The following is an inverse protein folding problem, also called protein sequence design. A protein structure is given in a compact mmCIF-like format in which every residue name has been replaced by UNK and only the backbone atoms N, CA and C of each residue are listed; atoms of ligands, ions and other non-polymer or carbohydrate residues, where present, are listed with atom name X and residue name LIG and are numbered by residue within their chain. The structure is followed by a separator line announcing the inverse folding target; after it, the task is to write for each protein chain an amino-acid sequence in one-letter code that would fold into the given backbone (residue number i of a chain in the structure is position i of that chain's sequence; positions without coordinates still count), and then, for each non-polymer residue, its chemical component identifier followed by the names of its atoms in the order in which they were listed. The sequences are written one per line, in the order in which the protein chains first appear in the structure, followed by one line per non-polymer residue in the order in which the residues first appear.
data_IF_967903594529
#
_entry.id   IF_967903594529
#
_cell.length_a   1.000
_cell.length_b   1.000
_cell.length_c   1.000
_cell.angle_alpha   90.00
_cell.angle_beta   90.00
_cell.angle_gamma   90.00
#
_symmetry.space_group_name_H-M   'P 1'
#
loop_
_entity.id
_entity.type
_entity.pdbx_description
1 polymer ?
#
# COMPACT_ATOMS: atom_id res chain seq x y z
N UNK A 1 22.17 0.93 4.21
CA UNK A 1 21.28 1.70 5.06
C UNK A 1 19.87 1.06 5.22
N UNK A 2 19.26 1.19 6.74
CA UNK A 2 18.78 -0.04 7.03
C UNK A 2 17.44 0.59 7.28
N UNK A 3 16.56 -0.72 7.07
CA UNK A 3 15.12 -0.18 7.13
C UNK A 3 14.48 -1.11 8.25
N UNK A 4 14.50 -1.10 9.54
CA UNK A 4 13.96 -2.04 9.96
C UNK A 4 12.69 -1.93 10.51
N UNK A 5 12.29 -2.93 10.93
CA UNK A 5 10.51 -2.76 11.40
C UNK A 5 10.64 -2.16 12.76
N UNK A 6 9.04 -1.43 12.53
CA UNK A 6 8.22 -0.35 13.05
C UNK A 6 7.96 -1.41 14.36
N UNK A 7 8.07 -0.92 15.64
CA UNK A 7 7.69 -2.07 16.77
C UNK A 7 6.61 -2.36 16.92
N UNK A 8 5.30 -1.91 16.07
CA UNK A 8 4.39 -1.75 16.25
C UNK A 8 3.89 -3.08 14.99
N UNK A 9 5.29 -3.53 13.92
CA UNK A 9 4.71 -4.88 13.50
C UNK A 9 4.63 -6.40 13.59
N UNK A 10 3.69 -6.66 14.20
CA UNK A 10 3.79 -8.43 14.43
C UNK A 10 5.42 -8.93 14.26
N UNK A 11 5.40 -9.86 15.81
CA UNK A 11 7.41 -9.92 15.73
C UNK A 11 7.02 -10.93 15.08
N UNK A 12 6.62 -11.85 14.08
CA UNK A 12 5.91 -13.04 13.21
C UNK A 12 6.55 -12.49 11.97
N UNK A 13 6.28 -11.13 11.59
CA UNK A 13 6.75 -11.07 10.66
C UNK A 13 8.17 -9.79 10.67
N UNK A 14 8.37 -9.26 11.37
CA UNK A 14 9.42 -8.34 11.97
C UNK A 14 10.73 -9.14 10.77
N UNK A 15 11.25 -9.98 10.62
CA UNK A 15 12.14 -10.53 9.90
C UNK A 15 11.71 -10.76 8.47
N UNK A 16 10.52 -10.85 8.00
CA UNK A 16 10.28 -10.81 7.04
C UNK A 16 9.92 -8.82 6.27
N UNK A 17 9.90 -8.34 7.01
CA UNK A 17 9.39 -6.71 6.91
C UNK A 17 10.97 -6.06 5.95
N UNK A 18 11.70 -5.96 5.88
CA UNK A 18 13.32 -5.43 5.45
C UNK A 18 13.04 -6.08 3.96
N UNK A 19 12.97 -7.52 3.51
CA UNK A 19 12.52 -8.22 2.25
C UNK A 19 11.47 -7.55 1.71
N UNK A 20 10.64 -7.53 2.13
CA UNK A 20 9.24 -6.77 1.67
C UNK A 20 9.11 -5.55 0.97
N UNK A 21 10.09 -4.46 1.80
CA UNK A 21 10.57 -3.10 1.38
C UNK A 21 11.12 -3.56 0.17
N UNK A 22 12.04 -3.93 0.32
CA UNK A 22 13.13 -4.01 -0.73
C UNK A 22 12.32 -4.23 -2.01
N UNK A 23 11.79 -5.44 -2.01
CA UNK A 23 10.55 -5.93 -3.57
C UNK A 23 9.74 -4.95 -3.85
N UNK A 24 9.36 -4.21 -3.23
CA UNK A 24 8.45 -3.17 -3.62
C UNK A 24 9.33 -1.95 -4.12
N UNK A 25 10.09 -1.85 -3.32
CA UNK A 25 11.09 -1.00 -4.24
C UNK A 25 11.83 -1.05 -5.40
N UNK A 26 12.22 -2.16 -5.44
CA UNK A 26 12.64 -2.90 -6.72
C UNK A 26 11.30 -2.75 -7.84
N UNK A 27 10.32 -3.10 -7.49
CA UNK A 27 9.04 -3.06 -8.53
C UNK A 27 8.95 -1.77 -8.55
N UNK A 28 8.89 -0.83 -7.75
CA UNK A 28 8.32 0.58 -8.41
C UNK A 28 9.47 1.21 -9.03
N UNK A 29 10.56 1.19 -8.29
CA UNK A 29 11.72 1.65 -9.46
C UNK A 29 12.21 1.57 -10.54
N UNK A 30 11.62 -0.19 -10.90
CA UNK A 30 11.19 -0.34 -12.24
C UNK A 30 10.44 -0.29 -13.38
N UNK A 31 9.35 0.13 -12.57
CA UNK A 31 7.94 1.20 -13.01
C UNK A 31 8.33 2.15 -13.68
N UNK A 32 9.03 3.21 -12.42
CA UNK A 32 8.94 4.60 -12.82
C UNK A 32 10.02 5.07 -14.05
N UNK A 33 11.37 3.98 -13.64
CA UNK A 33 12.17 4.05 -15.00
C UNK A 33 11.74 3.73 -16.25
N UNK A 34 11.09 3.24 -16.20
CA UNK A 34 10.24 2.50 -17.45
C UNK A 34 9.26 3.88 -17.99
N UNK A 35 8.92 4.61 -17.02
CA UNK A 35 8.38 5.81 -17.72
C UNK A 35 9.14 7.47 -17.53
N UNK A 36 10.64 7.19 -17.67
CA UNK A 36 11.33 7.88 -17.96
C UNK A 36 11.92 8.83 -16.48
N UNK A 37 11.72 8.11 -15.22
CA UNK A 37 11.59 8.56 -13.84
C UNK A 37 13.16 8.17 -13.51
N UNK A 38 14.06 9.20 -12.62
CA UNK A 38 15.40 8.78 -12.48
C UNK A 38 15.62 8.33 -10.83
N UNK A 39 14.74 7.90 -10.14
CA UNK A 39 15.21 7.36 -8.98
C UNK A 39 15.82 6.29 -9.09
N UNK A 40 16.40 6.12 -7.24
CA UNK A 40 17.04 4.42 -7.58
C UNK A 40 16.08 3.68 -6.58
N UNK A 41 16.68 2.71 -6.90
CA UNK A 41 16.39 1.24 -5.25
C UNK A 41 16.28 2.08 -3.97
N UNK A 42 17.30 2.63 -3.67
CA UNK A 42 17.57 3.11 -2.00
C UNK A 42 16.76 3.87 -1.75
N UNK A 43 16.64 5.50 -3.00
CA UNK A 43 15.84 6.24 -2.62
C UNK A 43 14.04 5.80 -2.72
N UNK A 44 13.67 4.81 -2.74
CA UNK A 44 12.44 4.01 -2.85
C UNK A 44 12.36 3.63 -1.92
N UNK A 45 13.37 2.51 -0.93
CA UNK A 45 13.18 1.92 0.30
C UNK A 45 13.11 3.19 1.30
N UNK A 46 13.76 3.75 1.44
CA UNK A 46 13.60 5.52 2.27
C UNK A 46 12.01 5.61 2.44
N UNK A 47 11.79 5.72 1.04
CA UNK A 47 10.52 7.12 0.87
C UNK A 47 9.23 5.45 1.59
N UNK A 48 9.19 3.94 0.93
CA UNK A 48 8.15 3.53 1.41
C UNK A 48 8.28 3.06 2.75
N UNK A 49 9.66 3.28 3.52
CA UNK A 49 9.99 2.90 5.22
C UNK A 49 9.24 4.02 5.62
N UNK A 50 9.74 5.74 5.41
CA UNK A 50 9.03 6.51 5.89
C UNK A 50 7.16 6.79 5.96
N UNK A 51 7.17 6.07 4.96
CA UNK A 51 5.33 6.29 4.61
C UNK A 51 4.79 4.89 5.66
N UNK A 52 5.43 3.72 5.85
CA UNK A 52 5.35 3.07 6.51
C UNK A 52 5.33 3.40 8.08
N UNK A 53 6.12 4.33 8.48
CA UNK A 53 6.24 4.85 9.75
C UNK A 53 4.96 6.19 10.18
N UNK A 54 4.84 6.70 8.88
CA UNK A 54 3.57 7.23 9.05
C UNK A 54 2.61 7.07 8.82
N UNK A 55 2.19 5.77 8.07
CA UNK A 55 1.04 4.78 8.31
C UNK A 55 0.61 4.30 10.06
N UNK A 56 1.12 4.26 10.38
CA UNK A 56 0.97 3.63 12.27
C UNK A 56 0.64 2.23 12.22
N UNK A 57 0.49 1.83 10.82
CA UNK A 57 -0.02 0.26 10.37
C UNK A 57 -1.54 0.19 10.30
N UNK A 58 -1.94 1.73 9.53
CA UNK A 58 -2.97 1.52 9.18
C UNK A 58 -3.21 1.85 7.54
N UNK A 59 -4.12 1.67 6.83
CA UNK A 59 -4.66 2.61 5.57
C UNK A 59 -4.40 3.85 5.44
N UNK A 60 -3.62 4.32 4.95
CA UNK A 60 -3.83 5.92 4.12
C UNK A 60 -5.17 6.48 3.89
N UNK A 61 -6.69 5.89 3.52
CA UNK A 61 -7.25 6.71 2.69
C UNK A 61 -8.19 5.98 3.54
N UNK A 62 -8.99 5.45 4.09
CA UNK A 62 -9.63 4.25 5.03
C UNK A 62 -10.09 4.68 6.92
N UNK A 63 -8.37 4.60 7.08
CA UNK A 63 -8.27 4.79 8.02
C UNK A 63 -7.86 3.26 9.23
N UNK A 64 -8.29 2.26 8.46
CA UNK A 64 -8.72 0.51 9.01
C UNK A 64 -7.29 0.35 9.17
N UNK A 65 -7.07 -0.50 10.20
CA UNK A 65 -6.17 -1.51 10.45
C UNK A 65 -5.50 -2.67 9.23
N UNK A 66 -4.49 -2.39 8.65
CA UNK A 66 -4.20 -3.59 7.59
C UNK A 66 -3.28 -4.75 8.26
N UNK A 67 -3.34 -5.65 7.36
CA UNK A 67 -3.06 -7.20 7.79
C UNK A 67 -1.82 -7.35 7.48
N UNK A 68 -0.92 -6.67 8.41
CA UNK A 68 0.69 -6.74 8.47
C UNK A 68 1.45 -8.62 8.52
N UNK A 69 0.56 -9.07 8.90
CA UNK A 69 0.73 -10.95 9.17
C UNK A 69 0.93 -11.23 7.61
N UNK A 70 0.53 -10.76 6.83
CA UNK A 70 0.27 -11.18 5.75
C UNK A 70 1.17 -10.69 4.88
N UNK A 71 2.28 -9.62 4.76
CA UNK A 71 3.15 -9.39 4.03
C UNK A 71 4.44 -10.55 3.53
N UNK A 72 4.37 -11.12 2.43
CA UNK A 72 5.45 -12.28 2.08
C UNK A 72 4.59 -13.40 2.08
N UNK A 73 3.21 -13.43 2.79
CA UNK A 73 2.57 -14.81 2.34
C UNK A 73 2.04 -14.74 0.71
N UNK A 74 1.63 -13.54 0.36
CA UNK A 74 1.26 -13.81 -1.07
C UNK A 74 2.27 -14.11 -2.02
N UNK A 75 1.55 -15.11 -2.67
CA UNK A 75 2.55 -15.72 -4.10
C UNK A 75 2.04 -15.40 -5.28
N UNK A 76 2.18 -14.69 -6.20
CA UNK A 76 1.36 -14.19 -7.40
C UNK A 76 2.09 -15.60 -8.48
N UNK A 77 2.92 -16.82 -8.11
CA UNK A 77 3.05 -17.40 -9.18
C UNK A 77 2.13 -18.96 -8.52
N UNK A 78 1.72 -18.52 -7.61
CA UNK A 78 0.25 -20.19 -7.15
C UNK A 78 -1.18 -19.91 -7.77
N UNK A 79 -1.13 -20.68 -8.48
CA UNK A 79 -2.99 -20.71 -9.32
C UNK A 79 -4.04 -20.22 -8.46
N UNK A 80 -3.44 -20.92 -7.14
CA UNK A 80 -4.76 -21.10 -6.38
C UNK A 80 -5.11 -19.76 -5.80
N UNK A 81 -4.04 -18.36 -5.17
CA UNK A 81 -3.83 -17.16 -4.68
C UNK A 81 -4.58 -16.02 -5.70
N UNK A 82 -4.95 -16.50 -7.09
CA UNK A 82 -5.63 -15.58 -7.60
C UNK A 82 -7.10 -15.58 -7.74
N UNK A 83 -7.52 -16.31 -7.36
CA UNK A 83 -9.06 -16.72 -7.50
C UNK A 83 -10.27 -15.78 -6.33
N UNK A 84 -11.29 -14.97 -6.94
CA UNK A 84 -11.67 -14.19 -6.16
C UNK A 84 -11.70 -14.21 -4.73
N UNK A 85 -12.17 -15.62 -3.78
CA UNK A 85 -11.87 -15.93 -2.40
C UNK A 85 -10.61 -15.35 -1.71
N UNK A 86 -9.72 -16.25 -2.84
CA UNK A 86 -8.31 -16.13 -2.24
C UNK A 86 -8.12 -14.78 -2.28
N UNK A 87 -8.31 -13.65 -2.97
CA UNK A 87 -8.19 -12.10 -3.19
C UNK A 87 -8.71 -11.49 -2.01
N UNK A 88 -10.00 -11.67 -1.65
CA UNK A 88 -10.76 -11.38 -0.63
C UNK A 88 -9.71 -11.55 0.96
N UNK A 89 -9.43 -12.63 1.07
CA UNK A 89 -7.97 -13.24 2.05
C UNK A 89 -7.28 -12.12 2.11
N UNK A 90 -6.80 -11.11 1.24
CA UNK A 90 -5.69 -10.30 0.63
C UNK A 90 -6.11 -8.86 1.14
N UNK A 91 -7.63 -8.72 0.93
CA UNK A 91 -8.12 -7.55 0.52
C UNK A 91 -7.18 -6.12 2.15
N UNK A 92 -7.21 -6.44 2.88
CA UNK A 92 -6.31 -5.50 4.18
C UNK A 92 -5.06 -6.11 3.66
N UNK A 93 -3.61 -6.58 2.70
CA UNK A 93 -2.33 -6.92 2.75
C UNK A 93 -1.74 -5.34 2.32
N UNK A 94 -0.94 -5.18 3.08
CA UNK A 94 -0.36 -3.49 2.95
C UNK A 94 0.16 -3.77 1.57
N UNK A 95 -0.14 -2.29 0.93
CA UNK A 95 0.57 -2.12 -0.19
C UNK A 95 0.85 -0.86 -0.26
N UNK A 96 1.89 -0.50 -1.40
CA UNK A 96 2.28 0.77 -1.56
C UNK A 96 0.86 1.44 -2.17
N UNK A 97 0.68 2.69 -2.57
CA UNK A 97 0.36 3.98 -3.28
C UNK A 97 0.57 5.02 -3.57
N UNK A 98 1.00 5.96 -4.97
CA UNK A 98 1.34 6.80 -4.92
C UNK A 98 0.24 7.97 -4.74
N UNK A 99 0.45 8.86 -3.79
CA UNK A 99 -0.25 10.28 -3.86
C UNK A 99 -0.26 11.13 -5.31
N UNK A 100 0.35 10.93 -5.91
CA UNK A 100 0.84 12.16 -7.18
C UNK A 100 1.20 10.98 -8.04
N UNK A 101 0.65 11.68 -9.28
CA UNK A 101 1.61 10.76 -10.42
C UNK A 101 2.53 11.59 -11.21
N UNK A 102 3.07 12.36 -10.39
CA UNK A 102 4.05 12.95 -10.74
C UNK A 102 5.20 11.99 -10.12
N UNK A 103 6.78 12.40 -11.26
CA UNK A 103 7.81 11.42 -10.62
C UNK A 103 8.65 11.44 -9.89
N UNK A 104 8.01 11.42 -8.41
CA UNK A 104 8.63 11.66 -6.70
C UNK A 104 8.26 10.38 -6.10
N UNK A 105 9.14 10.13 -5.54
CA UNK A 105 8.81 9.28 -4.59
C UNK A 105 7.64 9.49 -3.36
N UNK A 106 6.74 9.64 -3.90
CA UNK A 106 5.73 10.32 -2.76
C UNK A 106 4.99 9.08 -2.40
N UNK A 107 4.42 8.39 -1.32
CA UNK A 107 4.30 7.20 -1.03
C UNK A 107 3.40 7.00 0.19
N UNK A 108 2.49 6.49 0.20
CA UNK A 108 1.36 6.35 0.94
C UNK A 108 1.19 4.16 1.19
N UNK A 109 0.51 4.23 2.25
CA UNK A 109 0.59 2.52 2.83
C UNK A 109 -0.90 2.58 2.69
N UNK A 110 -1.91 1.83 1.73
CA UNK A 110 -2.94 1.67 1.67
C UNK A 110 -3.09 0.02 1.62
N UNK A 111 -4.27 -0.54 2.16
CA UNK A 111 -4.73 -1.73 1.76
C UNK A 111 -5.04 -1.89 -0.06
N UNK A 112 -4.75 -3.34 -0.19
CA UNK A 112 -4.83 -3.69 -1.56
C UNK A 112 -5.92 -3.45 -1.92
N UNK A 113 -7.47 -4.08 -1.22
CA UNK A 113 -7.98 -3.28 -1.95
C UNK A 113 -8.46 -2.03 -2.29
N UNK A 114 -7.69 -0.82 -1.67
CA UNK A 114 -7.68 0.50 -1.34
C UNK A 114 -7.26 0.55 -3.29
N UNK A 115 -5.98 -0.22 -3.60
CA UNK A 115 -5.36 0.30 -4.27
C UNK A 115 -5.74 -0.72 -5.80
N UNK A 116 -6.35 -1.64 -5.59
CA UNK A 116 -6.80 -2.29 -6.92
C UNK A 116 -8.65 -2.57 -6.72
N UNK A 117 -9.25 -1.19 -6.13
CA UNK A 117 -10.39 -1.32 -5.98
C UNK A 117 -11.56 -1.55 -7.45
N UNK A 118 -10.59 -1.44 -8.49
CA UNK A 118 -11.72 -1.43 -9.57
C UNK A 118 -12.36 -3.01 -10.14
N UNK A 119 -11.44 -3.91 -9.96
CA UNK A 119 -11.48 -4.89 -10.32
C UNK A 119 -12.54 -6.25 -9.37
N UNK A 120 -12.39 -6.25 -8.13
CA UNK A 120 -12.85 -7.35 -7.44
C UNK A 120 -14.27 -6.99 -6.36
N UNK A 121 -14.35 -5.62 -6.24
CA UNK A 121 -15.77 -5.60 -5.13
C UNK A 121 -16.86 -5.23 -5.94
N UNK A 122 -18.20 -5.76 -5.20
CA UNK A 122 -19.47 -5.43 -5.49
C UNK A 122 -19.94 -4.23 -5.36
N UNK A 123 -20.99 -4.03 -5.50
CA UNK A 123 -21.59 -2.12 -5.52
C UNK A 123 -21.25 -2.02 -4.15
N UNK A 124 -22.04 -2.58 -3.44
CA UNK A 124 -22.29 -2.24 -1.80
C UNK A 124 -21.18 -2.63 -0.79
N UNK A 125 -19.83 -3.26 -1.68
CA UNK A 125 -18.68 -2.83 -1.12
C UNK A 125 -17.84 -1.63 -2.04
N UNK A 126 -17.97 -1.51 -2.60
CA UNK A 126 -18.05 0.02 -2.98
C UNK A 126 -18.74 0.96 -2.05
N UNK A 127 -19.92 0.58 -2.00
CA UNK A 127 -20.30 1.86 -1.01
C UNK A 127 -19.74 2.11 0.19
N UNK A 128 -19.36 1.02 0.80
CA UNK A 128 -19.20 0.91 1.97
C UNK A 128 -17.38 1.47 2.15
N UNK A 129 -16.86 0.97 1.38
CA UNK A 129 -14.92 1.30 1.02
C UNK A 129 -15.54 3.42 0.76
N UNK A 130 -16.21 3.34 -0.09
CA UNK A 130 -16.66 4.98 -0.29
C UNK A 130 -17.19 5.39 1.02
N UNK A 131 -18.03 5.24 2.06
CA UNK A 131 -18.64 6.12 3.07
C UNK A 131 -17.23 5.73 4.68
N UNK A 132 -16.12 4.89 3.72
CA UNK A 132 -14.72 4.87 5.05
C UNK A 132 -13.80 5.63 4.79
N UNK A 133 -13.49 5.84 3.26
CA UNK A 133 -13.25 7.28 3.22
C UNK A 133 -13.15 8.82 3.65
N UNK A 134 -15.31 8.74 3.22
CA UNK A 134 -15.30 9.92 3.53
C UNK A 134 -15.37 10.32 4.91
N UNK A 135 -15.92 9.26 6.17
CA UNK A 135 -15.47 9.20 7.52
C UNK A 135 -14.06 9.55 8.00
N UNK A 136 -12.97 8.66 7.16
CA UNK A 136 -11.30 9.29 7.72
C UNK A 136 -11.34 10.27 7.27
N UNK A 137 -12.12 11.05 6.32
CA UNK A 137 -10.95 12.02 5.99
C UNK A 137 -12.01 12.97 5.26
N UNK A 138 -13.16 13.73 6.25
CA UNK A 138 -14.05 14.84 5.72
C UNK A 138 -13.83 15.79 5.30
N UNK A 139 -12.69 16.12 5.60
CA UNK A 139 -12.25 17.48 4.82
C UNK A 139 -11.35 17.40 3.36
N UNK A 140 -11.68 16.16 2.77
CA UNK A 140 -10.90 16.04 1.85
C UNK A 140 -11.85 16.54 0.25
N UNK A 141 -12.78 16.76 1.04
CA UNK A 141 -14.39 17.24 0.01
C UNK A 141 -13.97 19.00 0.03
N UNK A 142 -13.43 19.28 0.55
CA UNK A 142 -12.78 20.72 0.51
C UNK A 142 -11.56 21.20 -0.49
N UNK A 143 -10.43 20.37 -0.40
CA UNK A 143 -9.67 20.92 -1.34
C UNK A 143 -9.71 20.62 -2.86
N UNK A 144 -10.50 20.60 -3.14
CA UNK A 144 -10.64 20.79 -4.71
C UNK A 144 -10.81 21.91 -5.35
N UNK A 145 -9.90 22.36 -6.40
CA UNK A 145 -8.95 23.69 -7.10
C UNK A 145 -8.86 24.55 -6.15
N UNK A 146 -7.65 24.76 -6.10
CA UNK A 146 -7.20 26.41 -6.42
C UNK A 146 -7.33 27.02 -7.54
N UNK A 147 -8.20 28.41 -7.22
CA UNK A 147 -8.05 29.21 -8.09
C UNK A 147 -7.09 29.87 -8.69
#
# INVERSE_FOLDING_TARGET
MNTPAPDWIPDAVKGTYPGWVQRKAVTLAKRDQKRGGVGNVQQYRLAIHEAVLASEGRDHWTGEGLAWELIGTYDNRDPATGKGESKKRYAMLPTIDQRSNQGEADFVICAWRTNDAKHDMTPQELLQFCSAVIKHSPDWMGSGTPE
#
